data_IF_817799809412
#
_entry.id   IF_817799809412
#
_cell.length_a   1.000
_cell.length_b   1.000
_cell.length_c   1.000
_cell.angle_alpha   90.00
_cell.angle_beta   90.00
_cell.angle_gamma   90.00
#
_symmetry.space_group_name_H-M   'P 1'
#
loop_
_entity.id
_entity.type
_entity.pdbx_description
1 polymer ?
#
# COMPACT_ATOMS: atom_id res chain seq x y z
N UNK A 1 21.13 -63.11 -53.67
CA UNK A 1 20.00 -63.83 -53.48
C UNK A 1 19.27 -62.82 -53.36
N UNK A 2 18.26 -63.16 -54.52
CA UNK A 2 16.41 -62.57 -54.69
C UNK A 2 15.58 -62.58 -53.17
N UNK A 3 14.64 -61.78 -53.08
CA UNK A 3 13.66 -62.05 -52.44
C UNK A 3 12.76 -60.71 -52.77
N UNK A 4 11.73 -60.05 -53.33
CA UNK A 4 10.67 -59.52 -53.35
C UNK A 4 9.48 -60.54 -53.60
N UNK A 5 8.31 -60.23 -53.39
CA UNK A 5 7.70 -59.15 -54.04
C UNK A 5 6.36 -58.26 -53.38
N UNK A 6 5.52 -57.48 -53.61
CA UNK A 6 4.41 -57.05 -54.33
C UNK A 6 3.48 -56.48 -52.94
N UNK A 7 2.54 -56.02 -52.66
CA UNK A 7 1.55 -55.38 -53.37
C UNK A 7 1.03 -54.17 -53.00
N UNK A 8 0.17 -53.26 -53.98
CA UNK A 8 -0.68 -53.59 -55.20
C UNK A 8 -0.99 -51.74 -55.45
N UNK A 9 -1.65 -51.91 -56.44
CA UNK A 9 -2.23 -50.24 -57.04
C UNK A 9 -4.37 -49.97 -56.90
N UNK A 10 -4.14 -48.81 -56.65
CA UNK A 10 -5.77 -48.71 -57.51
C UNK A 10 -5.88 -47.05 -57.23
N UNK A 11 -7.10 -46.21 -57.83
CA UNK A 11 -6.43 -45.43 -59.42
C UNK A 11 -8.21 -44.33 -59.41
N UNK A 12 -7.77 -43.50 -59.89
CA UNK A 12 -8.60 -42.80 -60.24
C UNK A 12 -9.95 -42.01 -59.10
N UNK A 13 -9.86 -40.51 -60.00
CA UNK A 13 -10.25 -39.89 -61.05
C UNK A 13 -10.28 -38.25 -60.80
N UNK A 14 -10.17 -37.25 -61.50
CA UNK A 14 -10.47 -35.84 -61.27
C UNK A 14 -11.82 -35.31 -62.19
N UNK A 15 -12.37 -34.37 -61.42
CA UNK A 15 -12.90 -33.46 -61.49
C UNK A 15 -12.52 -31.76 -61.61
N UNK A 16 -12.43 -30.67 -62.55
CA UNK A 16 -12.06 -29.57 -62.44
C UNK A 16 -12.94 -28.70 -62.74
N UNK A 17 -13.17 -27.65 -61.55
CA UNK A 17 -14.01 -26.71 -61.68
C UNK A 17 -13.33 -25.62 -62.23
N UNK A 18 -13.59 -24.86 -63.11
CA UNK A 18 -12.77 -23.62 -63.24
C UNK A 18 -12.53 -22.43 -62.13
N UNK A 19 -11.51 -21.44 -62.50
CA UNK A 19 -10.87 -20.54 -61.28
C UNK A 19 -11.84 -19.35 -62.05
N UNK A 20 -12.65 -18.77 -60.68
CA UNK A 20 -13.01 -17.29 -60.83
C UNK A 20 -11.87 -16.28 -60.17
N UNK A 21 -11.51 -15.55 -61.32
CA UNK A 21 -10.68 -15.36 -60.66
C UNK A 21 -10.62 -14.01 -59.27
N UNK A 22 -10.27 -13.63 -58.01
CA UNK A 22 -10.12 -12.84 -57.46
C UNK A 22 -9.18 -11.24 -57.61
N UNK A 23 -9.45 -10.68 -57.78
CA UNK A 23 -8.18 -9.24 -58.11
C UNK A 23 -7.27 -9.35 -56.88
N UNK A 24 -5.37 -10.07 -57.80
CA UNK A 24 -4.10 -9.84 -56.67
C UNK A 24 -4.00 -8.28 -56.32
N UNK A 25 -4.56 -7.91 -55.13
CA UNK A 25 -4.09 -6.56 -54.81
C UNK A 25 -2.67 -6.74 -54.56
N UNK A 26 -1.68 -5.75 -55.42
CA UNK A 26 -0.48 -6.28 -55.06
C UNK A 26 0.32 -5.55 -53.77
N UNK A 27 0.81 -6.74 -52.83
CA UNK A 27 1.93 -6.88 -51.66
C UNK A 27 2.49 -5.26 -51.25
N UNK A 28 2.67 -4.54 -52.34
CA UNK A 28 3.35 -3.27 -52.21
C UNK A 28 2.47 -2.07 -51.61
N UNK A 29 1.62 -1.93 -51.93
CA UNK A 29 0.19 -0.99 -51.57
C UNK A 29 -0.44 -1.21 -50.18
N UNK A 30 -0.11 -2.18 -49.33
CA UNK A 30 -1.05 -2.67 -48.27
C UNK A 30 0.13 -1.85 -46.93
N UNK A 31 1.93 -2.03 -47.71
CA UNK A 31 2.73 -1.70 -46.70
C UNK A 31 3.27 -0.01 -46.71
N UNK A 32 2.77 0.32 -47.67
CA UNK A 32 2.51 2.30 -47.79
C UNK A 32 1.28 3.02 -47.12
N UNK A 33 0.40 1.97 -47.36
CA UNK A 33 -1.17 2.25 -46.58
C UNK A 33 -1.08 2.47 -44.98
N UNK A 34 -0.17 1.38 -44.40
CA UNK A 34 0.07 0.56 -43.10
C UNK A 34 1.34 1.86 -42.43
N UNK A 35 2.12 2.05 -43.43
CA UNK A 35 3.38 2.80 -42.90
C UNK A 35 2.68 4.89 -42.48
N UNK A 36 2.25 4.91 -43.50
CA UNK A 36 0.89 5.97 -43.79
C UNK A 36 0.41 6.52 -42.17
N UNK A 37 -0.37 5.54 -42.23
CA UNK A 37 -1.17 4.91 -40.87
C UNK A 37 -0.93 5.40 -39.36
N UNK A 38 0.33 4.38 -39.20
CA UNK A 38 1.52 4.18 -38.51
C UNK A 38 2.17 5.92 -37.91
N UNK A 39 2.78 6.85 -39.19
CA UNK A 39 3.69 7.47 -38.90
C UNK A 39 2.82 8.91 -38.62
N UNK A 40 1.72 9.18 -38.65
CA UNK A 40 0.86 10.01 -38.49
C UNK A 40 -0.58 10.63 -37.50
N UNK A 41 -0.95 9.34 -36.99
CA UNK A 41 -1.52 9.29 -36.03
C UNK A 41 -1.65 8.81 -34.78
N UNK A 42 -0.08 8.33 -34.76
CA UNK A 42 -0.27 7.74 -33.34
C UNK A 42 1.21 8.19 -32.93
N UNK A 43 1.96 9.16 -32.68
CA UNK A 43 3.56 9.53 -32.59
C UNK A 43 2.83 11.15 -32.00
N UNK A 44 2.95 11.56 -30.56
CA UNK A 44 3.04 12.68 -29.82
C UNK A 44 4.01 13.53 -30.19
N UNK A 45 4.44 14.16 -30.47
CA UNK A 45 5.86 15.38 -30.98
C UNK A 45 7.14 15.02 -29.80
N UNK A 46 7.72 14.64 -30.22
CA UNK A 46 8.84 14.59 -29.54
C UNK A 46 9.51 16.11 -29.34
N UNK A 47 9.85 16.32 -28.16
CA UNK A 47 10.97 17.04 -27.19
C UNK A 47 10.76 17.70 -25.58
N UNK A 48 11.50 17.08 -25.08
CA UNK A 48 11.89 17.40 -23.66
C UNK A 48 11.24 17.84 -22.56
N UNK A 49 11.43 17.75 -21.12
CA UNK A 49 12.03 16.76 -20.41
C UNK A 49 11.50 15.98 -19.23
N UNK A 50 12.26 14.94 -18.22
CA UNK A 50 11.98 14.54 -17.04
C UNK A 50 10.77 15.15 -16.32
N UNK A 51 10.02 15.01 -16.09
CA UNK A 51 9.32 14.67 -14.69
C UNK A 51 8.03 13.77 -14.44
N UNK A 52 7.27 13.28 -13.87
CA UNK A 52 6.10 13.04 -12.90
C UNK A 52 5.09 11.51 -13.36
N UNK A 53 5.43 11.15 -12.36
CA UNK A 53 4.38 9.79 -11.54
C UNK A 53 3.10 9.91 -12.08
N UNK A 54 2.89 9.29 -13.31
CA UNK A 54 1.54 8.96 -13.92
C UNK A 54 1.14 7.21 -13.75
N UNK A 55 0.00 7.11 -13.02
CA UNK A 55 -0.70 5.70 -12.79
C UNK A 55 -1.28 5.72 -14.46
N UNK A 56 -0.25 4.45 -15.46
CA UNK A 56 -1.14 4.46 -16.34
C UNK A 56 -2.06 3.76 -16.54
N UNK A 57 -3.27 4.09 -16.38
CA UNK A 57 -4.57 3.79 -17.00
C UNK A 57 -4.77 3.64 -17.90
N UNK A 58 -4.35 2.15 -18.68
CA UNK A 58 -5.12 1.87 -19.94
C UNK A 58 -6.48 1.60 -20.44
N UNK A 59 -7.21 1.75 -20.99
CA UNK A 59 -8.74 1.95 -21.42
C UNK A 59 -8.68 0.31 -21.92
N UNK A 60 -8.98 -0.75 -21.15
CA UNK A 60 -9.20 -1.88 -21.72
C UNK A 60 -10.49 -1.76 -22.42
N UNK A 61 -10.21 -2.10 -23.27
CA UNK A 61 -11.61 -1.75 -24.51
C UNK A 61 -11.47 -3.74 -24.74
N UNK A 62 -12.14 -4.09 -24.04
CA UNK A 62 -12.91 -5.39 -23.95
C UNK A 62 -14.18 -5.68 -24.92
N UNK A 63 -13.42 -5.66 -26.62
CA UNK A 63 -13.97 -6.11 -27.28
C UNK A 63 -13.37 -7.82 -27.58
N UNK A 64 -13.81 -8.62 -26.45
CA UNK A 64 -12.63 -9.90 -26.84
C UNK A 64 -11.92 -10.28 -28.19
N UNK A 65 -11.05 -10.26 -28.56
CA UNK A 65 -10.39 -10.57 -30.02
C UNK A 65 -9.99 -12.09 -29.72
N UNK A 66 -10.74 -12.56 -31.03
CA UNK A 66 -10.10 -13.98 -31.53
C UNK A 66 -8.75 -14.31 -31.14
N UNK A 67 -8.59 -15.56 -30.60
CA UNK A 67 -7.18 -15.69 -30.20
C UNK A 67 -5.99 -15.61 -31.18
N UNK A 68 -6.61 -15.61 -32.38
CA UNK A 68 -5.08 -15.12 -33.28
C UNK A 68 -4.89 -13.78 -32.91
N UNK A 69 -5.83 -12.71 -32.72
CA UNK A 69 -5.15 -11.08 -32.64
C UNK A 69 -4.74 -10.99 -31.44
N UNK A 70 -4.75 -12.14 -30.01
CA UNK A 70 -4.16 -11.67 -29.05
C UNK A 70 -2.50 -12.21 -29.42
N UNK A 71 -2.66 -13.48 -29.92
CA UNK A 71 -1.39 -14.21 -30.35
C UNK A 71 -0.77 -12.89 -31.07
N UNK A 72 -1.09 -12.38 -32.23
CA UNK A 72 -0.34 -11.42 -32.81
C UNK A 72 -0.26 -10.09 -32.32
N UNK A 73 -1.21 -9.60 -31.03
CA UNK A 73 -0.63 -8.55 -30.58
C UNK A 73 0.42 -8.68 -29.43
N UNK A 74 0.62 -9.71 -28.41
CA UNK A 74 1.74 -10.25 -27.68
C UNK A 74 2.94 -10.77 -29.15
N UNK A 75 2.94 -11.47 -29.97
CA UNK A 75 4.64 -11.42 -30.80
C UNK A 75 4.56 -9.92 -31.60
N UNK A 76 4.03 -8.98 -31.64
CA UNK A 76 4.29 -7.62 -32.07
C UNK A 76 4.82 -7.18 -30.77
N UNK A 77 4.89 -7.42 -29.51
CA UNK A 77 5.08 -6.20 -28.30
C UNK A 77 3.75 -4.99 -28.00
N UNK A 78 2.60 -5.37 -28.41
CA UNK A 78 1.89 -4.46 -28.63
C UNK A 78 0.65 -4.94 -26.96
N UNK A 79 1.19 -6.00 -27.23
CA UNK A 79 0.34 -6.07 -25.56
C UNK A 79 1.50 -6.08 -24.41
N UNK A 80 1.99 -5.30 -24.19
CA UNK A 80 2.73 -5.32 -22.86
C UNK A 80 2.30 -6.37 -22.34
N UNK A 81 3.54 -7.26 -21.60
CA UNK A 81 3.30 -8.25 -19.97
C UNK A 81 2.66 -7.57 -19.14
N UNK A 82 1.22 -7.98 -18.34
CA UNK A 82 0.63 -7.19 -17.15
C UNK A 82 1.53 -7.08 -16.40
N UNK A 83 1.06 -5.61 -15.96
CA UNK A 83 2.32 -5.10 -15.36
C UNK A 83 2.55 -6.13 -14.10
N UNK A 84 4.01 -6.07 -13.31
CA UNK A 84 4.26 -7.51 -12.85
C UNK A 84 4.01 -6.77 -11.38
N UNK A 85 2.68 -7.16 -10.65
CA UNK A 85 1.70 -6.74 -9.07
C UNK A 85 2.23 -7.94 -8.17
N UNK A 86 2.03 -7.70 -6.98
CA UNK A 86 2.15 -8.25 -5.87
C UNK A 86 0.67 -9.49 -6.11
N UNK A 87 -0.09 -8.74 -6.80
CA UNK A 87 -1.53 -9.63 -6.87
C UNK A 87 -1.33 -10.77 -8.15
N UNK A 88 -1.17 -10.05 -9.01
CA UNK A 88 -0.58 -11.30 -10.16
C UNK A 88 0.62 -12.49 -9.44
N UNK A 89 1.35 -12.37 -8.76
CA UNK A 89 2.05 -13.53 -7.87
C UNK A 89 1.55 -14.38 -7.60
N UNK A 90 0.28 -13.81 -6.62
CA UNK A 90 -0.88 -14.68 -5.76
C UNK A 90 -1.72 -15.29 -6.50
N UNK A 91 -2.22 -14.90 -8.01
CA UNK A 91 -3.10 -15.46 -8.96
C UNK A 91 -2.54 -16.43 -9.83
N UNK A 92 -1.35 -16.42 -10.02
CA UNK A 92 -0.62 -17.01 -11.67
C UNK A 92 -0.29 -18.21 -11.07
N UNK A 93 -0.28 -19.40 -11.39
CA UNK A 93 -0.25 -20.56 -11.07
C UNK A 93 -0.72 -21.35 -10.15
N UNK A 94 -2.00 -21.07 -9.62
CA UNK A 94 -2.79 -21.03 -8.69
C UNK A 94 -2.18 -21.05 -7.14
N UNK A 95 -1.12 -19.87 -7.04
CA UNK A 95 -0.17 -19.62 -5.62
C UNK A 95 -0.20 -19.67 -4.58
N UNK A 96 -1.38 -18.58 -4.42
CA UNK A 96 -2.28 -18.47 -3.22
C UNK A 96 -2.71 -20.12 -2.99
N UNK A 97 -3.97 -21.05 -3.75
CA UNK A 97 -4.46 -21.95 -3.20
C UNK A 97 -3.90 -23.00 -3.07
N UNK A 98 -2.34 -23.54 -3.44
CA UNK A 98 -1.38 -24.23 -3.39
C UNK A 98 -0.63 -23.81 -1.55
N UNK A 99 -0.06 -22.43 -1.49
CA UNK A 99 0.01 -22.02 -0.81
C UNK A 99 -0.93 -22.34 0.56
N UNK A 100 -2.60 -22.05 0.73
CA UNK A 100 -2.98 -22.05 1.84
C UNK A 100 -3.44 -23.80 1.87
N UNK A 101 -2.88 -24.38 1.13
CA UNK A 101 -3.16 -26.28 1.45
C UNK A 101 -2.45 -26.64 2.29
N UNK A 102 -0.87 -25.81 1.90
CA UNK A 102 0.26 -26.49 2.28
C UNK A 102 0.35 -25.90 4.09
N UNK A 103 -0.39 -24.46 3.60
CA UNK A 103 0.12 -23.91 5.53
C UNK A 103 -1.16 -23.62 6.08
N UNK A 104 -2.40 -24.58 5.86
CA UNK A 104 -3.47 -24.68 6.06
C UNK A 104 -3.86 -24.05 7.98
N UNK A 105 -2.74 -25.04 8.83
CA UNK A 105 -2.85 -25.04 10.46
C UNK A 105 -2.57 -24.00 10.95
N UNK A 106 -1.12 -22.50 9.90
CA UNK A 106 -0.65 -21.94 10.34
C UNK A 106 -0.93 -20.46 9.52
N UNK A 107 -2.22 -20.82 9.03
CA UNK A 107 -2.39 -19.49 8.49
C UNK A 107 -3.65 -19.19 9.24
N UNK A 108 -3.73 -17.36 9.59
CA UNK A 108 -4.54 -17.06 9.84
C UNK A 108 -5.86 -16.49 9.49
N UNK A 109 -7.16 -16.21 10.09
CA UNK A 109 -8.61 -15.95 8.98
C UNK A 109 -8.32 -14.63 8.69
N UNK A 110 -7.38 -13.82 9.36
CA UNK A 110 -7.14 -12.17 9.16
C UNK A 110 -6.49 -12.33 8.05
N UNK A 111 -5.19 -13.28 7.58
CA UNK A 111 -4.33 -13.30 6.24
C UNK A 111 -4.94 -14.13 5.31
N UNK A 112 -6.13 -14.84 5.42
CA UNK A 112 -7.05 -15.13 4.58
C UNK A 112 -7.74 -14.32 3.83
N UNK A 113 -8.49 -13.67 4.87
CA UNK A 113 -9.60 -12.70 4.28
C UNK A 113 -8.64 -10.81 3.80
N UNK A 114 -7.90 -10.37 4.02
CA UNK A 114 -6.98 -9.77 3.69
C UNK A 114 -5.95 -9.93 2.35
N UNK A 115 -5.48 -10.83 1.63
CA UNK A 115 -5.41 -11.90 0.70
C UNK A 115 -6.31 -11.93 -0.04
N UNK A 116 -7.93 -12.33 0.28
CA UNK A 116 -8.77 -12.78 -0.96
C UNK A 116 -9.58 -11.34 -1.01
N UNK A 117 -9.19 -10.43 -0.16
CA UNK A 117 -9.77 -8.95 -0.77
C UNK A 117 -9.00 -8.26 -1.44
N UNK A 118 -7.69 -8.61 -1.83
CA UNK A 118 -7.05 -8.02 -2.59
C UNK A 118 -6.71 -8.86 -4.04
N UNK A 119 -7.57 -10.17 -3.80
CA UNK A 119 -7.24 -10.88 -5.46
C UNK A 119 -8.69 -10.40 -5.96
N UNK A 120 -10.02 -9.68 -5.03
CA UNK A 120 -10.93 -9.42 -5.63
C UNK A 120 -10.81 -7.99 -5.97
N UNK A 121 -9.93 -7.11 -6.38
CA UNK A 121 -9.39 -5.98 -6.17
C UNK A 121 -9.86 -5.14 -7.28
N UNK A 122 -10.88 -3.96 -7.44
CA UNK A 122 -11.28 -3.72 -8.69
C UNK A 122 -12.30 -4.79 -9.38
N UNK A 123 -12.60 -5.59 -8.72
CA UNK A 123 -13.86 -6.62 -9.67
C UNK A 123 -15.06 -6.06 -9.52
N UNK A 124 -15.87 -6.83 -10.58
CA UNK A 124 -17.75 -6.10 -10.88
C UNK A 124 -18.08 -6.60 -9.86
N UNK A 125 -18.10 -7.77 -8.64
CA UNK A 125 -18.61 -8.25 -7.69
C UNK A 125 -18.51 -6.92 -6.51
N UNK A 126 -17.96 -6.05 -6.60
CA UNK A 126 -17.62 -5.02 -5.27
C UNK A 126 -18.44 -4.18 -5.77
N UNK A 127 -18.80 -3.62 -7.01
CA UNK A 127 -19.43 -2.65 -7.22
C UNK A 127 -18.66 -1.70 -7.68
N UNK A 128 -19.63 -0.36 -8.19
CA UNK A 128 -18.80 0.47 -9.40
C UNK A 128 -19.57 1.67 -9.21
N UNK A 129 -18.59 2.87 -9.88
CA UNK A 129 -19.72 4.28 -10.77
C UNK A 129 -19.08 3.70 -11.76
N UNK A 130 -20.56 4.96 -12.66
CA UNK A 130 -20.62 4.67 -13.57
C UNK A 130 -20.63 6.07 -14.10
N UNK A 131 -19.89 6.77 -15.13
CA UNK A 131 -20.05 8.53 -15.33
C UNK A 131 -20.01 8.38 -16.93
N UNK A 132 -20.40 9.43 -17.33
CA UNK A 132 -20.45 9.43 -18.98
C UNK A 132 -20.46 11.04 -19.02
N UNK A 133 -19.72 10.82 -20.39
CA UNK A 133 -18.95 12.45 -20.87
C UNK A 133 -19.96 12.73 -21.83
N UNK A 134 -20.50 14.35 -21.35
CA UNK A 134 -21.10 14.80 -22.25
C UNK A 134 -21.01 14.97 -23.63
N UNK A 135 -20.05 15.87 -23.98
CA UNK A 135 -19.28 15.88 -24.98
C UNK A 135 -19.28 14.67 -25.90
N UNK A 136 -18.29 13.54 -25.48
CA UNK A 136 -17.85 12.66 -26.55
C UNK A 136 -18.50 11.13 -26.47
N UNK A 137 -19.29 11.30 -25.63
CA UNK A 137 -20.19 10.47 -25.25
C UNK A 137 -19.34 8.96 -24.68
N UNK A 138 -18.13 9.23 -24.17
CA UNK A 138 -17.32 8.30 -23.88
C UNK A 138 -17.84 7.50 -22.31
N UNK A 139 -18.56 6.26 -21.91
CA UNK A 139 -18.49 5.67 -20.56
C UNK A 139 -17.50 5.68 -20.11
N UNK A 140 -17.46 5.73 -18.57
CA UNK A 140 -16.02 5.31 -17.53
C UNK A 140 -16.60 4.43 -16.52
N UNK A 141 -16.87 3.13 -16.16
CA UNK A 141 -16.61 2.62 -15.18
C UNK A 141 -15.77 2.72 -14.11
N UNK A 142 -15.96 2.45 -12.73
CA UNK A 142 -14.59 3.14 -11.61
C UNK A 142 -15.29 2.28 -10.98
N UNK A 143 -14.47 0.96 -10.72
CA UNK A 143 -14.67 -0.47 -9.56
C UNK A 143 -13.87 0.09 -8.27
N UNK A 144 -14.87 -0.55 -7.77
CA UNK A 144 -14.32 0.22 -6.01
C UNK A 144 -13.15 -0.95 -5.40
N UNK A 145 -12.35 -0.03 -4.84
CA UNK A 145 -11.14 -0.95 -4.60
C UNK A 145 -11.21 -1.54 -2.93
N UNK A 146 -10.28 -3.08 -2.92
CA UNK A 146 -10.56 -3.97 -2.00
C UNK A 146 -10.24 -3.05 -0.58
N UNK A 147 -9.68 -2.59 -0.16
CA UNK A 147 -9.02 -1.59 1.23
C UNK A 147 -8.53 -2.66 1.79
N UNK A 148 -7.78 -3.84 1.39
CA UNK A 148 -6.87 -4.80 1.27
C UNK A 148 -5.43 -3.99 2.02
N UNK A 149 -4.69 -4.20 3.08
CA UNK A 149 -3.44 -3.38 4.09
C UNK A 149 -2.58 -4.32 2.90
N UNK A 150 -2.78 -5.33 1.97
CA UNK A 150 -1.59 -5.71 0.90
C UNK A 150 -1.62 -5.38 -0.36
N UNK A 151 -2.92 -4.75 -0.61
CA UNK A 151 -3.00 -4.29 -1.65
C UNK A 151 -2.29 -2.78 -2.38
N UNK A 152 -1.26 -2.80 -2.85
CA UNK A 152 -0.65 -1.66 -3.32
C UNK A 152 -1.50 -0.71 -3.76
N UNK A 153 -2.26 -0.84 -4.87
CA UNK A 153 -3.34 0.09 -5.33
C UNK A 153 -4.62 0.84 -4.46
N UNK A 154 -4.89 0.25 -3.51
CA UNK A 154 -5.48 0.65 -2.07
C UNK A 154 -4.55 1.51 -1.26
N UNK A 155 -3.62 0.65 -0.85
CA UNK A 155 -2.78 1.24 -0.05
C UNK A 155 -2.47 2.39 0.45
N UNK A 156 -1.67 2.68 -1.46
CA UNK A 156 -1.45 4.36 -1.79
C UNK A 156 -2.75 5.19 -1.50
N UNK A 157 -3.95 4.83 -2.14
CA UNK A 157 -5.08 5.52 -2.01
C UNK A 157 -5.42 6.10 -0.68
N UNK A 158 -5.01 4.98 0.49
CA UNK A 158 -5.64 5.41 1.89
C UNK A 158 -4.61 5.71 2.96
N UNK A 159 -3.51 5.44 2.01
CA UNK A 159 -2.64 6.57 2.86
C UNK A 159 -2.43 7.68 2.25
N UNK A 160 -2.50 8.22 1.15
CA UNK A 160 -2.75 9.69 0.99
C UNK A 160 -3.81 10.59 1.31
N UNK A 161 -4.90 9.67 1.03
CA UNK A 161 -6.47 10.16 2.01
C UNK A 161 -6.07 10.55 3.41
N UNK A 162 -5.76 9.56 3.89
CA UNK A 162 -5.01 9.62 5.75
C UNK A 162 -4.09 10.88 6.24
N UNK A 163 -3.16 10.80 5.12
CA UNK A 163 -2.03 12.01 4.75
C UNK A 163 -2.59 13.29 5.00
N UNK A 164 -3.56 13.75 3.81
CA UNK A 164 -4.27 15.19 4.08
C UNK A 164 -5.43 15.19 5.36
N UNK A 165 -6.03 13.50 5.50
CA UNK A 165 -6.87 14.32 6.79
C UNK A 165 -5.86 14.22 8.19
N UNK A 166 -4.72 13.96 8.27
CA UNK A 166 -3.75 14.34 9.21
C UNK A 166 -2.94 15.83 9.18
N UNK A 167 -2.74 16.52 7.98
CA UNK A 167 -2.29 18.42 8.07
C UNK A 167 -3.39 18.87 8.70
N UNK A 168 -4.46 19.02 8.23
CA UNK A 168 -5.38 20.19 8.68
C UNK A 168 -6.02 19.64 10.04
N UNK A 169 -5.43 18.24 10.70
CA UNK A 169 -6.03 17.81 12.38
C UNK A 169 -5.01 17.89 13.36
N UNK A 170 -4.10 18.47 12.50
CA UNK A 170 -2.46 18.40 12.88
C UNK A 170 -2.52 19.97 14.06
N UNK A 171 -1.68 19.73 15.43
CA UNK A 171 -1.39 20.97 16.05
C UNK A 171 -0.40 22.14 15.77
N UNK A 172 -0.65 23.52 15.62
CA UNK A 172 -0.35 24.30 15.05
C UNK A 172 1.20 24.98 16.03
N UNK A 173 2.11 23.70 16.18
CA UNK A 173 3.36 23.53 16.84
C UNK A 173 4.45 23.16 16.40
N UNK A 174 5.79 23.09 16.35
CA UNK A 174 6.52 22.00 15.88
C UNK A 174 6.35 20.53 16.45
N UNK A 175 6.94 20.00 15.25
CA UNK A 175 6.82 18.33 15.52
C UNK A 175 7.94 17.85 15.48
N UNK A 176 8.65 17.06 15.90
CA UNK A 176 9.55 15.92 15.25
C UNK A 176 9.57 14.61 14.64
N UNK A 177 9.90 14.25 13.67
CA UNK A 177 9.90 12.26 13.80
C UNK A 177 10.87 11.59 14.01
N UNK A 178 10.23 10.46 15.14
CA UNK A 178 11.05 9.59 15.87
C UNK A 178 10.98 8.00 14.97
N UNK A 179 12.08 7.66 15.38
CA UNK A 179 11.80 5.91 15.03
C UNK A 179 12.65 5.67 16.01
N UNK A 180 11.94 4.29 16.62
CA UNK A 180 11.91 3.52 18.10
C UNK A 180 11.76 2.29 17.31
N UNK A 181 13.11 1.48 18.34
CA UNK A 181 13.23 -0.11 17.40
C UNK A 181 13.42 -0.61 19.00
N UNK A 182 13.04 -2.02 18.69
CA UNK A 182 13.38 -3.05 19.67
C UNK A 182 14.31 -3.78 19.40
N UNK A 183 15.27 -4.71 20.27
CA UNK A 183 16.31 -6.00 19.68
C UNK A 183 15.64 -6.78 19.47
N UNK A 184 15.91 -7.20 17.81
CA UNK A 184 16.06 -8.58 17.54
C UNK A 184 16.03 -9.69 18.54
N UNK A 185 15.90 -9.49 19.71
CA UNK A 185 16.10 -10.65 20.47
C UNK A 185 14.82 -10.54 21.15
N UNK A 186 13.87 -9.76 20.65
CA UNK A 186 12.62 -9.36 21.08
C UNK A 186 11.47 -9.83 20.17
N UNK A 187 11.88 -10.25 19.00
CA UNK A 187 11.47 -10.04 17.68
C UNK A 187 10.60 -11.29 18.22
N UNK A 188 10.97 -12.76 18.00
CA UNK A 188 10.51 -13.89 18.33
C UNK A 188 8.93 -13.74 19.52
N UNK A 189 9.38 -13.10 20.16
CA UNK A 189 8.67 -13.02 21.52
C UNK A 189 7.41 -11.80 20.83
N UNK A 190 7.48 -10.65 20.31
CA UNK A 190 6.73 -9.70 19.42
C UNK A 190 5.67 -10.63 18.47
N UNK A 191 6.06 -11.39 17.66
CA UNK A 191 6.18 -12.59 16.68
C UNK A 191 4.69 -13.60 17.35
N UNK A 192 5.38 -13.66 18.75
CA UNK A 192 4.35 -14.78 18.99
C UNK A 192 3.35 -14.03 19.66
N UNK A 193 3.59 -13.47 20.25
CA UNK A 193 2.65 -11.99 21.49
C UNK A 193 1.92 -11.56 20.74
N UNK A 194 1.34 -11.39 19.54
CA UNK A 194 1.18 -10.19 18.73
C UNK A 194 0.18 -9.01 19.86
N UNK A 195 -0.61 -9.33 21.07
CA UNK A 195 -0.74 -8.33 21.68
C UNK A 195 0.01 -7.32 22.29
N UNK A 196 1.66 -7.53 22.16
CA UNK A 196 2.56 -7.01 22.62
C UNK A 196 2.83 -5.49 21.21
N UNK A 197 2.48 -5.92 20.13
CA UNK A 197 2.51 -4.82 19.66
C UNK A 197 1.45 -4.03 19.97
N UNK A 198 0.70 -3.68 20.58
CA UNK A 198 -0.15 -2.56 21.36
C UNK A 198 0.95 -2.10 22.31
N UNK A 199 1.38 -2.88 23.75
CA UNK A 199 2.19 -2.52 24.49
C UNK A 199 3.77 -1.87 24.23
N UNK A 200 3.92 -2.03 23.16
CA UNK A 200 5.05 -1.57 22.93
C UNK A 200 4.61 0.11 22.12
N UNK A 201 3.60 0.28 21.77
CA UNK A 201 2.70 1.76 21.39
C UNK A 201 3.07 2.59 22.79
N UNK A 202 2.43 1.48 23.52
CA UNK A 202 1.73 2.11 24.85
C UNK A 202 3.15 2.86 25.52
N UNK A 203 3.80 1.50 25.33
CA UNK A 203 5.61 2.14 26.43
C UNK A 203 5.85 3.61 25.37
N UNK A 204 6.35 3.68 24.32
CA UNK A 204 6.42 4.45 23.51
C UNK A 204 6.30 5.95 24.03
N UNK A 205 4.66 6.23 24.15
CA UNK A 205 4.41 7.65 24.86
C UNK A 205 4.46 8.17 25.95
N UNK A 206 4.76 6.28 27.00
CA UNK A 206 5.36 6.78 28.61
C UNK A 206 6.55 7.42 28.48
N UNK A 207 7.72 7.07 27.53
CA UNK A 207 9.02 7.01 27.40
C UNK A 207 9.15 8.19 27.13
N UNK A 208 8.45 8.73 26.28
CA UNK A 208 8.31 10.41 25.07
C UNK A 208 8.25 10.99 26.83
N UNK A 209 7.27 10.84 27.41
CA UNK A 209 6.77 12.38 28.44
C UNK A 209 7.30 12.08 29.46
N UNK A 210 7.73 10.85 30.12
CA UNK A 210 8.85 11.22 31.16
C UNK A 210 10.00 11.75 30.79
N UNK A 211 10.70 11.48 29.14
CA UNK A 211 11.99 12.07 28.98
C UNK A 211 11.84 13.52 28.53
N UNK A 212 10.54 14.26 28.30
CA UNK A 212 10.52 15.60 28.56
C UNK A 212 10.47 16.46 29.54
N UNK A 213 9.68 15.30 30.19
CA UNK A 213 9.42 15.62 32.23
C UNK A 213 10.76 16.08 32.89
N UNK A 214 11.72 14.95 32.54
CA UNK A 214 13.00 14.67 33.53
C UNK A 214 13.19 16.17 33.80
N UNK A 215 13.66 17.18 32.89
CA UNK A 215 14.05 18.49 33.38
C UNK A 215 13.11 19.52 33.02
N UNK A 216 11.72 19.20 33.11
CA UNK A 216 10.99 20.41 33.14
C UNK A 216 10.57 20.67 34.43
N UNK A 217 11.31 21.82 34.86
CA UNK A 217 11.12 22.54 36.99
C UNK A 217 9.64 22.31 36.87
N UNK A 218 8.29 22.76 36.00
CA UNK A 218 6.90 23.14 35.86
C UNK A 218 6.10 21.64 36.25
N UNK A 219 7.39 20.47 36.24
CA UNK A 219 6.44 19.46 36.96
C UNK A 219 6.08 18.71 35.02
N UNK A 220 5.04 17.84 34.89
CA UNK A 220 4.76 16.50 33.97
C UNK A 220 4.20 17.42 32.22
N UNK A 221 5.01 17.62 31.64
CA UNK A 221 4.88 17.69 30.27
C UNK A 221 3.41 16.70 29.75
N UNK A 222 2.88 16.85 28.68
CA UNK A 222 2.02 15.86 27.77
C UNK A 222 2.46 16.50 26.51
N UNK A 223 3.10 15.65 25.75
CA UNK A 223 3.49 15.34 24.27
C UNK A 223 2.09 14.70 23.75
N UNK A 224 2.38 15.14 22.41
CA UNK A 224 1.33 15.03 21.47
C UNK A 224 1.92 14.12 20.30
N UNK A 225 1.42 12.34 20.44
CA UNK A 225 2.39 11.92 19.79
C UNK A 225 1.19 10.63 18.84
N UNK A 226 1.66 10.81 17.37
CA UNK A 226 0.96 9.90 16.20
C UNK A 226 2.03 8.98 16.18
N UNK A 227 1.64 7.58 16.54
CA UNK A 227 2.36 6.36 16.88
C UNK A 227 2.10 5.71 15.63
N UNK A 228 2.82 5.31 14.97
CA UNK A 228 2.71 4.05 13.65
C UNK A 228 3.61 2.72 13.61
N UNK A 229 3.07 1.97 14.16
CA UNK A 229 3.79 0.32 13.93
C UNK A 229 4.28 0.19 12.69
N UNK A 230 5.04 -0.42 12.43
CA UNK A 230 5.74 -0.95 11.09
C UNK A 230 6.45 -2.68 11.29
N UNK A 231 5.96 -2.89 11.11
CA UNK A 231 6.52 -4.74 11.36
C UNK A 231 7.29 -5.28 10.85
N UNK A 232 7.75 -4.62 9.31
CA UNK A 232 8.64 -4.96 8.08
C UNK A 232 9.96 -4.67 8.40
N UNK A 233 11.36 -4.85 8.07
CA UNK A 233 12.39 -4.36 7.44
C UNK A 233 12.14 -4.19 5.25
N UNK A 234 12.67 -3.13 5.15
CA UNK A 234 13.02 -2.84 3.72
C UNK A 234 12.78 -4.41 2.71
N UNK A 235 13.81 -5.15 3.34
CA UNK A 235 13.55 -6.81 3.13
C UNK A 235 12.12 -7.51 3.22
N UNK A 236 11.42 -6.79 3.61
CA UNK A 236 10.08 -7.60 4.13
C UNK A 236 10.52 -9.27 5.35
N UNK A 237 11.80 -9.18 6.39
CA UNK A 237 12.06 -9.42 7.52
C UNK A 237 11.13 -9.24 8.36
N UNK A 238 10.41 -9.35 9.60
CA UNK A 238 9.82 -9.07 10.52
C UNK A 238 10.67 -8.41 11.32
N UNK A 239 10.56 -6.80 12.08
CA UNK A 239 11.27 -6.15 12.31
C UNK A 239 10.27 -5.04 13.29
N UNK A 240 9.89 -5.06 13.66
CA UNK A 240 8.64 -4.40 14.81
C UNK A 240 9.09 -2.79 15.31
N UNK A 241 9.10 -1.81 14.83
CA UNK A 241 9.70 -0.59 15.09
C UNK A 241 8.46 0.56 15.06
N UNK A 242 8.30 1.36 15.52
CA UNK A 242 7.63 2.78 15.41
C UNK A 242 8.17 3.85 14.81
N UNK A 243 7.27 4.39 14.11
CA UNK A 243 7.16 5.55 13.21
C UNK A 243 6.31 6.63 14.05
N UNK A 244 7.16 7.86 14.58
CA UNK A 244 6.24 8.63 15.57
C UNK A 244 6.30 10.01 15.13
N UNK A 245 5.06 10.46 14.59
CA UNK A 245 5.27 11.98 14.74
C UNK A 245 5.02 12.50 15.78
N UNK A 246 5.47 13.07 16.92
CA UNK A 246 5.87 13.45 18.04
C UNK A 246 5.73 15.26 18.21
N UNK A 247 5.36 15.90 19.26
CA UNK A 247 5.07 17.28 19.47
C UNK A 247 6.78 17.82 20.27
N UNK A 248 7.31 19.20 19.35
CA UNK A 248 8.86 19.17 20.16
C UNK A 248 8.36 19.99 21.18
N UNK A 249 8.56 19.29 22.65
CA UNK A 249 7.90 19.55 23.52
C UNK A 249 6.60 18.98 23.76
N UNK A 250 5.78 19.36 24.72
CA UNK A 250 4.14 19.03 25.30
C UNK A 250 3.81 20.03 26.39
N UNK A 251 2.50 19.82 26.28
CA UNK A 251 1.70 20.44 27.15
C UNK A 251 1.52 20.77 28.69
N UNK A 252 2.14 21.74 29.08
CA UNK A 252 1.54 21.69 30.76
C UNK A 252 0.44 21.63 31.47
N UNK A 253 0.32 22.12 32.81
CA UNK A 253 -0.95 22.00 33.79
C UNK A 253 -1.79 22.48 32.84
N UNK A 254 -1.65 23.71 32.46
CA UNK A 254 -2.41 24.88 32.48
C UNK A 254 -2.51 24.94 30.27
N UNK A 255 -2.39 23.97 29.91
CA UNK A 255 -2.68 23.55 28.49
C UNK A 255 -1.75 24.70 27.43
N UNK A 256 -0.62 25.05 28.21
CA UNK A 256 0.32 25.86 27.31
C UNK A 256 1.47 25.03 26.93
N UNK A 257 1.55 25.20 25.41
CA UNK A 257 2.79 24.17 24.84
C UNK A 257 4.53 25.13 25.43
N UNK A 258 4.99 23.70 26.11
CA UNK A 258 6.21 24.30 26.67
C UNK A 258 7.06 23.99 25.49
N UNK A 259 7.64 24.52 24.42
CA UNK A 259 8.61 24.05 23.53
C UNK A 259 9.83 23.37 23.86
N UNK A 260 10.40 22.96 23.49
CA UNK A 260 11.67 22.00 23.98
C UNK A 260 12.07 21.36 22.68
N UNK A 261 13.58 22.16 22.12
CA UNK A 261 14.18 22.13 20.50
C UNK A 261 14.85 20.95 21.30
N UNK A 262 15.68 21.24 22.46
CA UNK A 262 17.04 20.12 23.13
C UNK A 262 16.22 18.20 23.67
N UNK A 263 15.88 17.39 23.04
CA UNK A 263 15.33 15.92 23.38
C UNK A 263 16.48 15.55 23.87
N UNK A 264 16.60 15.01 25.51
CA UNK A 264 18.15 14.23 25.75
C UNK A 264 18.02 13.09 24.87
N UNK A 265 18.23 12.65 23.79
CA UNK A 265 18.64 11.42 23.79
C UNK A 265 18.90 10.14 24.06
N UNK A 266 20.09 10.64 24.69
CA UNK A 266 20.50 9.15 25.53
C UNK A 266 19.75 8.69 26.47
N UNK A 267 18.97 9.56 27.34
CA UNK A 267 18.40 9.70 28.72
C UNK A 267 16.91 8.69 27.90
N UNK A 268 16.64 9.35 26.42
CA UNK A 268 15.24 8.36 25.74
C UNK A 268 15.50 7.39 25.57
N UNK A 269 16.89 6.97 25.01
CA UNK A 269 17.23 5.91 24.49
C UNK A 269 17.06 4.60 25.69
N UNK A 270 17.25 4.98 27.61
CA UNK A 270 17.35 4.67 28.43
C UNK A 270 15.81 3.90 28.76
N UNK A 271 14.54 5.26 28.94
CA UNK A 271 13.38 5.31 29.25
C UNK A 271 12.84 4.70 27.93
N UNK A 272 13.16 4.50 26.92
CA UNK A 272 12.37 3.50 25.92
C UNK A 272 12.83 2.14 26.03
N UNK A 273 13.98 1.92 26.44
CA UNK A 273 14.61 0.09 26.95
C UNK A 273 13.94 0.03 28.16
N UNK A 274 13.46 1.03 29.00
CA UNK A 274 13.01 0.69 30.53
C UNK A 274 11.22 0.17 30.28
N UNK A 275 10.49 1.22 29.76
CA UNK A 275 9.38 1.14 29.45
C UNK A 275 8.81 0.06 28.70
N UNK A 276 9.72 -0.38 27.23
CA UNK A 276 9.46 -1.73 26.76
C UNK A 276 9.80 -3.21 27.82
N UNK A 277 10.92 -2.86 28.58
CA UNK A 277 11.06 -4.21 29.07
C UNK A 277 10.40 -4.33 30.37
N UNK A 278 9.65 -3.37 31.17
CA UNK A 278 8.99 -3.13 31.98
C UNK A 278 7.44 -3.77 31.79
N UNK A 279 7.44 -2.78 30.54
CA UNK A 279 5.67 -3.20 30.45
C UNK A 279 5.33 -4.89 29.49
N UNK A 280 6.69 -5.45 29.26
CA UNK A 280 6.53 -6.94 28.24
C UNK A 280 7.12 -7.44 29.61
N UNK A 281 7.37 -7.13 30.49
CA UNK A 281 7.58 -8.09 31.84
C UNK A 281 6.01 -8.22 32.56
N UNK A 282 5.05 -7.09 32.66
CA UNK A 282 4.53 -6.72 33.40
C UNK A 282 2.88 -7.94 32.24
N UNK A 283 3.15 -7.42 30.85
CA UNK A 283 1.94 -8.24 30.10
C UNK A 283 2.62 -9.42 30.24
N UNK A 284 3.28 -10.17 29.71
CA UNK A 284 3.85 -11.71 29.14
C UNK A 284 2.90 -12.39 30.27
N UNK A 285 2.87 -14.06 30.55
CA UNK A 285 2.80 -14.57 31.63
C UNK A 285 3.67 -14.76 32.24
N UNK A 286 4.00 -15.60 33.53
CA UNK A 286 4.48 -15.70 34.81
C UNK A 286 5.76 -16.64 34.70
N UNK A 287 6.09 -16.63 33.12
CA UNK A 287 7.28 -17.54 33.32
C UNK A 287 8.62 -17.38 33.61
N UNK A 288 9.47 -18.36 33.68
CA UNK A 288 10.89 -17.86 34.50
C UNK A 288 11.72 -17.48 32.70
N UNK A 289 11.37 -17.83 31.49
CA UNK A 289 12.22 -17.41 30.36
C UNK A 289 12.15 -15.82 30.37
N UNK A 290 10.51 -15.72 30.52
CA UNK A 290 10.77 -13.83 29.85
C UNK A 290 11.27 -13.34 30.87
N UNK A 291 11.60 -13.61 31.96
CA UNK A 291 11.91 -12.83 33.22
C UNK A 291 13.54 -12.96 32.59
N UNK A 292 14.12 -13.64 32.58
CA UNK A 292 15.37 -14.15 32.39
C UNK A 292 15.81 -13.74 31.11
N UNK A 293 15.10 -13.20 30.30
CA UNK A 293 15.22 -12.59 28.66
C UNK A 293 15.48 -10.95 29.52
N UNK A 294 14.32 -10.47 29.42
CA UNK A 294 14.36 -9.39 30.37
C UNK A 294 15.36 -8.82 31.10
N UNK A 295 15.69 -9.14 32.03
CA UNK A 295 17.40 -8.83 33.02
C UNK A 295 18.29 -8.97 31.96
N UNK A 296 18.47 -10.06 31.16
CA UNK A 296 19.22 -9.77 30.25
C UNK A 296 19.62 -8.43 29.20
N UNK A 297 18.36 -8.45 28.81
CA UNK A 297 18.45 -7.34 28.23
C UNK A 297 19.05 -6.18 28.86
N UNK A 298 18.22 -5.63 30.19
CA UNK A 298 18.31 -4.44 30.60
C UNK A 298 20.69 -4.42 30.75
N UNK A 299 21.10 -5.91 31.23
CA UNK A 299 22.39 -5.78 31.57
C UNK A 299 22.81 -5.70 30.07
N UNK A 300 22.86 -6.24 28.60
CA UNK A 300 22.94 -5.96 27.16
C UNK A 300 22.94 -4.55 26.91
N UNK A 301 22.06 -4.49 27.02
CA UNK A 301 21.40 -2.36 26.23
C UNK A 301 21.84 -1.65 27.18
N UNK A 302 23.38 -1.78 28.13
CA UNK A 302 23.57 -0.39 29.07
C UNK A 302 23.75 0.73 28.63
N UNK A 303 23.15 1.40 26.57
CA UNK A 303 22.67 2.44 26.67
C UNK A 303 21.63 2.84 26.09
N UNK A 304 20.78 1.72 26.42
CA UNK A 304 19.51 1.92 26.31
C UNK A 304 19.18 1.05 24.58
N UNK A 305 18.07 1.36 24.72
CA UNK A 305 17.56 0.82 23.38
C UNK A 305 17.64 1.76 21.71
N UNK A 306 17.58 1.25 20.95
CA UNK A 306 17.76 2.23 19.55
C UNK A 306 16.72 3.40 19.56
N UNK A 307 16.95 4.27 19.27
CA UNK A 307 15.95 5.69 18.84
C UNK A 307 16.79 6.35 17.68
N UNK A 308 16.37 6.85 16.61
CA UNK A 308 16.60 8.06 15.96
C UNK A 308 15.53 9.22 16.31
N UNK A 309 16.02 10.02 16.36
CA UNK A 309 15.48 11.46 16.32
C UNK A 309 16.74 12.53 16.17
N UNK A 310 16.81 12.87 14.72
CA UNK A 310 18.17 13.69 13.83
C UNK A 310 17.10 15.31 14.13
N UNK A 311 18.19 16.35 14.18
CA UNK A 311 18.40 17.64 14.32
C UNK A 311 17.16 18.04 12.92
N UNK A 312 17.51 17.12 11.73
CA UNK A 312 17.20 17.04 10.61
C UNK A 312 15.30 16.28 10.37
N UNK A 313 15.01 16.07 11.56
CA UNK A 313 13.82 15.13 11.50
C UNK A 313 12.57 16.36 12.00
N UNK A 314 13.00 18.05 12.63
CA UNK A 314 12.21 19.01 13.09
C UNK A 314 11.75 18.59 11.25
N UNK A 315 10.14 18.59 11.19
CA UNK A 315 9.35 19.17 10.86
C UNK A 315 8.38 20.52 11.12
N UNK A 316 8.63 21.76 10.40
CA UNK A 316 7.74 22.58 10.71
C UNK A 316 6.44 22.94 9.51
N UNK A 317 6.86 22.28 8.61
CA UNK A 317 5.97 22.75 7.16
C UNK A 317 4.88 21.48 6.89
N UNK A 318 3.86 21.69 7.48
CA UNK A 318 2.66 20.60 7.35
C UNK A 318 2.56 19.94 6.16
N UNK A 319 2.88 20.59 4.93
CA UNK A 319 2.74 19.52 3.81
C UNK A 319 3.87 18.65 3.68
N UNK A 320 5.42 19.06 4.01
CA UNK A 320 6.24 17.72 4.41
C UNK A 320 5.36 16.97 5.56
N UNK A 321 5.42 17.45 6.73
CA UNK A 321 4.64 16.22 7.55
C UNK A 321 3.89 15.32 6.97
N UNK A 322 2.76 15.77 6.33
CA UNK A 322 1.64 14.59 5.62
C UNK A 322 2.86 13.70 4.98
N UNK A 323 3.67 14.37 3.79
CA UNK A 323 4.15 13.68 2.65
C UNK A 323 5.12 12.65 3.34
N UNK A 324 5.70 13.05 4.44
CA UNK A 324 6.59 12.16 5.58
C UNK A 324 5.80 11.20 6.01
N UNK A 325 4.95 11.41 6.70
CA UNK A 325 4.37 10.44 7.66
C UNK A 325 3.64 9.14 6.89
N UNK A 326 2.45 9.53 5.41
CA UNK A 326 2.44 9.02 4.52
C UNK A 326 3.45 7.58 4.25
N UNK A 327 4.45 7.42 3.92
CA UNK A 327 5.26 6.82 3.55
C UNK A 327 5.71 5.63 4.49
N UNK A 328 4.81 5.62 5.75
CA UNK A 328 4.79 4.49 6.91
C UNK A 328 3.71 3.94 6.85
N UNK A 329 2.14 4.40 6.35
CA UNK A 329 1.19 4.12 6.41
C UNK A 329 0.79 2.70 5.96
N UNK A 330 -0.30 1.59 5.99
CA UNK A 330 -1.30 0.97 5.23
C UNK A 330 -0.49 0.63 3.85
N UNK A 331 1.05 0.66 3.38
CA UNK A 331 1.36 -0.34 2.51
C UNK A 331 1.59 -1.61 2.47
N UNK A 332 1.78 -2.54 1.39
CA UNK A 332 2.23 -3.81 1.25
C UNK A 332 3.81 -3.88 1.90
N UNK A 333 3.96 -4.72 2.64
CA UNK A 333 6.00 -4.58 2.79
C UNK A 333 6.70 -4.36 1.68
N UNK A 334 6.34 -4.80 0.12
CA UNK A 334 6.84 -4.18 -1.10
C UNK A 334 5.70 -3.56 -2.10
N UNK A 335 6.20 -2.32 -2.61
CA UNK A 335 5.45 -2.04 -3.63
C UNK A 335 5.68 -2.85 -5.08
N UNK A 336 4.78 -2.78 -5.78
CA UNK A 336 4.75 -3.00 -7.32
C UNK A 336 5.78 -2.39 -7.77
N UNK A 337 6.04 -1.58 -7.45
CA UNK A 337 7.46 -0.65 -8.15
C UNK A 337 8.93 -1.52 -7.88
N UNK A 338 8.86 -2.39 -6.61
CA UNK A 338 10.19 -3.02 -6.20
C UNK A 338 9.91 -3.99 -6.81
N UNK A 339 8.71 -4.41 -7.24
CA UNK A 339 9.13 -6.17 -7.67
C UNK A 339 10.57 -5.93 -9.32
N UNK A 340 10.85 -6.81 -9.39
CA UNK A 340 11.82 -6.78 -10.95
C UNK A 340 11.68 -7.79 -11.65
N UNK A 341 11.78 -8.96 -11.39
CA UNK A 341 11.36 -10.13 -11.45
C UNK A 341 10.35 -11.35 -11.50
N UNK A 342 10.04 -11.93 -11.87
CA UNK A 342 8.82 -12.97 -11.49
C UNK A 342 9.44 -13.81 -12.68
N UNK A 343 9.30 -15.45 -12.27
CA UNK A 343 9.26 -16.32 -13.49
C UNK A 343 8.43 -17.73 -13.31
N UNK A 344 7.65 -17.67 -12.62
CA UNK A 344 6.99 -18.63 -11.93
C UNK A 344 7.47 -19.34 -10.70
N UNK A 345 8.13 -19.34 -10.61
CA UNK A 345 8.80 -20.01 -9.03
C UNK A 345 9.52 -18.88 -8.19
N UNK A 346 10.15 -18.03 -8.66
CA UNK A 346 10.75 -16.96 -7.83
C UNK A 346 10.55 -15.56 -8.03
N UNK A 347 10.31 -15.01 -7.00
CA UNK A 347 10.19 -13.28 -7.12
C UNK A 347 11.39 -12.82 -6.54
N UNK A 348 11.94 -11.95 -7.03
CA UNK A 348 12.89 -10.79 -7.19
C UNK A 348 12.37 -9.57 -7.22
N UNK A 349 12.72 -8.24 -5.99
CA UNK A 349 12.45 -7.69 -5.99
C UNK A 349 13.47 -6.93 -5.33
N UNK A 350 13.60 -5.49 -5.33
CA UNK A 350 14.65 -4.60 -4.79
C UNK A 350 14.80 -3.78 -3.57
N UNK A 351 15.49 -3.22 -2.87
CA UNK A 351 15.15 -2.25 -1.67
C UNK A 351 16.57 -1.41 -2.00
N UNK A 352 16.53 0.28 -1.81
CA UNK A 352 17.65 0.74 -1.71
C UNK A 352 18.11 0.96 -0.27
N UNK A 353 19.29 0.77 0.37
CA UNK A 353 19.87 1.12 1.72
C UNK A 353 19.99 2.39 2.35
N UNK A 354 21.12 3.33 2.81
CA UNK A 354 21.10 4.83 3.47
C UNK A 354 21.85 5.39 2.27
N UNK A 355 22.52 5.06 1.68
CA UNK A 355 23.66 5.27 0.70
C UNK A 355 22.99 5.54 -0.90
N UNK A 356 21.83 4.51 -1.29
CA UNK A 356 21.38 4.92 -2.29
C UNK A 356 21.31 4.18 -3.14
N UNK A 357 22.08 2.85 -2.61
CA UNK A 357 22.81 1.18 -3.40
C UNK A 357 21.23 0.88 -3.77
N UNK A 358 20.79 0.14 -4.58
CA UNK A 358 19.63 -0.74 -4.86
C UNK A 358 20.50 -2.15 -4.77
N UNK A 359 19.82 -2.65 -3.81
CA UNK A 359 20.19 -4.74 -3.25
C UNK A 359 18.84 -5.41 -4.02
N UNK A 360 19.17 -6.12 -4.28
CA UNK A 360 18.10 -7.23 -4.98
C UNK A 360 17.96 -8.55 -3.69
N UNK A 361 16.85 -8.96 -3.98
CA UNK A 361 16.34 -10.07 -2.78
C UNK A 361 15.29 -11.24 -3.96
N UNK A 362 15.76 -12.38 -4.10
CA UNK A 362 15.23 -13.36 -4.92
C UNK A 362 14.87 -14.43 -3.71
N UNK A 363 13.49 -14.93 -3.65
CA UNK A 363 12.79 -15.75 -2.87
C UNK A 363 11.77 -16.40 -3.51
N UNK A 364 11.80 -17.75 -3.17
CA UNK A 364 10.47 -18.89 -3.97
C UNK A 364 9.15 -18.26 -3.59
N UNK A 365 8.23 -18.09 -4.50
CA UNK A 365 7.11 -17.91 -4.08
C UNK A 365 6.06 -18.01 -2.93
N UNK A 366 6.24 -19.30 -2.38
CA UNK A 366 6.09 -19.46 -0.79
C UNK A 366 6.88 -18.45 0.19
N UNK A 367 8.05 -18.80 0.01
CA UNK A 367 8.63 -17.61 0.87
C UNK A 367 8.29 -16.35 0.43
N UNK A 368 7.91 -15.65 -0.64
CA UNK A 368 7.66 -14.10 -0.52
C UNK A 368 5.82 -14.09 -0.28
N UNK A 369 5.37 -15.22 -0.29
CA UNK A 369 3.25 -15.09 0.49
C UNK A 369 3.90 -14.64 1.78
N UNK A 370 4.76 -15.69 2.27
CA UNK A 370 4.77 -15.84 3.77
C UNK A 370 5.20 -14.36 4.10
N UNK A 371 6.58 -14.08 3.35
CA UNK A 371 7.22 -13.05 3.83
C UNK A 371 6.23 -11.87 4.00
N UNK A 372 5.03 -11.75 3.09
CA UNK A 372 4.40 -10.57 3.22
C UNK A 372 2.57 -10.82 4.19
N UNK A 373 2.61 -11.89 3.96
CA UNK A 373 1.42 -11.97 4.67
C UNK A 373 2.16 -11.96 6.76
N UNK A 374 2.78 -12.05 6.98
CA UNK A 374 3.10 -12.18 8.08
C UNK A 374 2.81 -10.99 9.02
N UNK A 375 3.14 -9.58 8.51
CA UNK A 375 2.90 -8.41 8.71
C UNK A 375 1.34 -8.25 8.89
N UNK A 376 0.11 -8.92 8.86
CA UNK A 376 -1.32 -8.40 9.07
C UNK A 376 -1.55 -8.67 9.90
N UNK A 377 -2.05 -7.15 10.42
CA UNK A 377 -2.26 -7.07 11.62
C UNK A 377 -3.22 -7.88 12.30
N UNK A 378 -3.80 -8.23 13.50
CA UNK A 378 -4.85 -8.80 13.59
C UNK A 378 -6.54 -8.02 14.10
N UNK A 379 -7.60 -9.04 13.40
CA UNK A 379 -8.85 -8.13 13.34
C UNK A 379 -8.71 -6.99 14.17
N UNK A 380 -9.66 -5.97 13.55
CA UNK A 380 -9.59 -4.61 14.81
C UNK A 380 -7.87 -4.07 15.39
N UNK A 381 -7.30 -4.94 15.00
CA UNK A 381 -5.92 -3.89 15.63
C UNK A 381 -5.83 -2.33 15.06
N UNK A 382 -5.57 -1.76 15.55
CA UNK A 382 -4.86 -0.12 15.48
C UNK A 382 -3.39 0.03 14.90
N UNK A 383 -2.85 -0.10 13.77
CA UNK A 383 -1.38 0.33 13.13
C UNK A 383 -0.93 1.66 13.61
N UNK A 384 -1.99 2.56 13.46
CA UNK A 384 -1.92 3.64 14.02
C UNK A 384 -2.81 4.43 14.97
N UNK A 385 -2.01 4.95 16.17
CA UNK A 385 -2.60 5.24 17.55
C UNK A 385 -2.42 7.03 17.65
N UNK A 386 -3.36 7.51 18.06
CA UNK A 386 -3.22 8.80 18.71
C UNK A 386 -3.33 8.90 20.00
N UNK A 387 -2.19 9.60 20.85
CA UNK A 387 -1.27 9.40 21.94
C UNK A 387 -1.29 10.83 22.92
N UNK A 388 -1.51 10.91 24.21
CA UNK A 388 -1.21 11.96 24.87
C UNK A 388 -2.07 13.16 24.41
N UNK A 389 -1.27 14.40 24.21
CA UNK A 389 -2.46 15.11 23.32
C UNK A 389 -3.36 15.51 22.77
N UNK A 390 -3.10 14.16 21.95
CA UNK A 390 -3.88 14.17 20.59
C UNK A 390 -4.73 12.69 20.55
N UNK A 391 -4.76 12.35 21.76
CA UNK A 391 -5.51 11.27 22.17
C UNK A 391 -7.46 11.99 21.59
N UNK A 392 -7.73 11.18 21.34
CA UNK A 392 -9.00 11.63 21.32
C UNK A 392 -9.99 12.46 22.29
N UNK A 393 -10.48 11.97 23.96
CA UNK A 393 -11.00 12.02 24.67
C UNK A 393 -10.39 13.64 25.47
N UNK A 394 -9.30 13.61 24.96
CA UNK A 394 -8.28 15.20 25.24
C UNK A 394 -7.89 16.02 24.35
N UNK A 395 -7.76 15.47 23.11
CA UNK A 395 -7.48 16.27 22.01
C UNK A 395 -8.27 17.77 21.86
N UNK A 396 -9.38 17.49 22.21
CA UNK A 396 -10.70 18.86 22.20
C UNK A 396 -10.28 19.96 23.43
N UNK A 397 -9.64 19.59 24.17
CA UNK A 397 -8.83 20.36 25.66
C UNK A 397 -7.56 21.40 25.03
N UNK A 398 -7.24 20.78 23.88
CA UNK A 398 -5.80 21.46 23.18
C UNK A 398 -6.42 22.54 21.39
N UNK A 399 -7.75 22.55 21.51
CA UNK A 399 -8.20 23.50 21.06
C UNK A 399 -7.68 24.25 20.18
N UNK A 400 -7.32 25.59 21.24
CA UNK A 400 -6.55 26.92 21.01
C UNK A 400 -4.74 26.56 19.95
N UNK A 401 -4.67 25.19 19.79
CA UNK A 401 -3.82 24.94 19.12
C UNK A 401 -4.39 23.79 17.68
N UNK A 402 -5.28 23.55 17.12
CA UNK A 402 -6.27 23.32 16.41
C UNK A 402 -5.99 24.38 15.04
N UNK A 403 -5.88 23.66 14.37
CA UNK A 403 -5.97 24.94 13.07
C UNK A 403 -7.52 24.73 12.49
N UNK A 404 -8.38 23.60 11.84
CA UNK A 404 -9.60 23.35 11.78
C UNK A 404 -9.93 21.74 12.34
N UNK A 405 -11.46 21.40 12.73
CA UNK A 405 -11.86 20.24 12.48
C UNK A 405 -12.10 19.79 11.27
N UNK A 406 -12.16 18.64 10.72
CA UNK A 406 -12.42 18.49 9.07
C UNK A 406 -13.59 17.44 9.72
N UNK A 407 -14.45 17.90 8.81
CA UNK A 407 -15.92 17.06 8.95
C UNK A 407 -15.49 16.18 7.60
N UNK A 408 -15.32 14.61 7.77
CA UNK A 408 -15.19 14.30 6.52
C UNK A 408 -16.27 13.75 5.87
N UNK A 409 -16.74 13.64 4.30
CA UNK A 409 -17.80 13.44 3.63
C UNK A 409 -18.27 11.91 3.84
N UNK A 410 -19.74 12.47 4.22
CA UNK A 410 -20.03 11.10 3.94
C UNK A 410 -20.72 10.45 2.49
N UNK A 411 -21.68 9.34 2.26
CA UNK A 411 -22.03 9.17 1.34
C UNK A 411 -23.30 9.77 0.93
N UNK A 412 -23.74 10.23 2.07
CA UNK A 412 -24.80 11.27 2.03
C UNK A 412 -24.45 12.65 1.09
N UNK A 413 -23.21 13.62 1.45
CA UNK A 413 -22.70 14.93 1.63
C UNK A 413 -22.44 13.92 -0.07
N UNK A 414 -22.40 13.07 -0.75
CA UNK A 414 -21.74 12.28 -2.24
C UNK A 414 -23.11 12.64 -3.25
N UNK A 415 -23.99 12.12 -2.43
CA UNK A 415 -25.59 11.98 -3.06
C UNK A 415 -26.51 13.24 -3.52
N UNK A 416 -26.17 13.93 -2.27
CA UNK A 416 -26.28 15.63 -2.61
C UNK A 416 -25.73 16.55 -4.03
N UNK A 417 -24.46 15.99 -4.07
CA UNK A 417 -23.34 16.90 -5.16
C UNK A 417 -22.81 15.65 -5.69
N UNK A 418 -23.17 14.55 -6.70
CA UNK A 418 -22.14 14.28 -7.03
C UNK A 418 -20.98 13.98 -8.05
N UNK A 419 -21.78 14.85 -8.97
CA UNK A 419 -20.59 15.89 -9.97
C UNK A 419 -19.69 16.67 -9.42
N UNK A 420 -19.35 16.71 -8.00
CA UNK A 420 -18.28 17.70 -7.37
C UNK A 420 -16.97 16.59 -7.27
N UNK A 421 -16.99 15.48 -7.33
CA UNK A 421 -16.02 14.74 -7.35
C UNK A 421 -15.81 13.50 -8.85
N UNK A 422 -16.73 14.34 -9.98
CA UNK A 422 -16.54 13.39 -10.79
C UNK A 422 -15.19 13.80 -12.00
N UNK A 423 -14.87 12.62 -12.21
CA UNK A 423 -13.36 12.14 -13.32
C UNK A 423 -13.13 13.45 -14.67
N UNK A 424 -12.56 13.26 -15.04
CA UNK A 424 -12.22 14.25 -16.58
C UNK A 424 -12.24 12.77 -17.76
N UNK A 425 -13.17 13.18 -18.53
CA UNK A 425 -13.01 12.14 -19.61
C UNK A 425 -11.80 11.54 -20.16
N UNK A 426 -10.53 10.53 -20.38
CA UNK A 426 -9.72 9.72 -20.98
C UNK A 426 -10.06 10.29 -22.38
N UNK A 427 -11.08 10.44 -22.79
CA UNK A 427 -11.03 10.68 -24.74
C UNK A 427 -10.98 12.27 -24.59
N UNK A 428 -11.52 13.00 -24.04
CA UNK A 428 -11.59 14.83 -24.68
C UNK A 428 -10.90 15.52 -23.90
N UNK A 429 -10.44 14.67 -22.04
CA UNK A 429 -10.21 15.90 -21.29
C UNK A 429 -11.82 16.19 -20.30
N UNK A 430 -12.47 16.63 -20.84
CA UNK A 430 -14.04 16.97 -20.35
C UNK A 430 -14.47 16.25 -19.22
N UNK A 431 -14.97 17.50 -18.03
CA UNK A 431 -15.62 16.96 -17.36
C UNK A 431 -16.89 16.15 -17.23
N UNK A 432 -16.78 14.13 -16.49
CA UNK A 432 -17.64 13.73 -16.92
C UNK A 432 -19.03 13.91 -15.94
N UNK A 433 -19.75 13.42 -16.33
CA UNK A 433 -21.12 13.35 -15.12
C UNK A 433 -21.62 12.37 -14.82
N UNK A 434 -21.91 12.04 -13.31
CA UNK A 434 -22.27 10.78 -12.91
C UNK A 434 -23.41 10.40 -13.11
N UNK A 435 -23.49 8.74 -13.50
CA UNK A 435 -24.88 8.38 -14.29
C UNK A 435 -25.88 7.72 -12.78
N UNK A 436 -25.21 6.58 -12.47
CA UNK A 436 -25.76 5.34 -11.32
C UNK A 436 -24.15 5.02 -10.72
N UNK A 437 -24.63 4.56 -9.31
CA UNK A 437 -23.66 3.47 -8.86
C UNK A 437 -24.28 2.31 -8.41
N UNK A 438 -23.35 0.99 -8.78
CA UNK A 438 -24.19 -0.07 -8.34
C UNK A 438 -23.05 -0.72 -7.10
N UNK A 439 -24.02 -0.99 -5.96
CA UNK A 439 -23.04 -1.60 -4.44
C UNK A 439 -22.80 -3.37 -4.64
N UNK A 440 -21.84 -3.91 -4.79
CA UNK A 440 -22.02 -5.32 -5.26
C UNK A 440 -22.43 -5.63 -3.43
N UNK A 441 -22.54 -6.74 -3.17
CA UNK A 441 -23.09 -7.46 -1.69
C UNK A 441 -21.36 -7.13 -1.17
N UNK A 442 -22.02 -5.68 0.38
CA UNK A 442 -21.16 -6.41 1.50
C UNK A 442 -20.34 -8.40 1.38
N UNK A 443 -19.09 -8.36 1.64
CA UNK A 443 -19.50 -9.82 2.14
C UNK A 443 -20.26 -9.93 3.13
N UNK A 444 -20.21 -11.08 3.91
CA UNK A 444 -20.83 -10.87 4.92
C UNK A 444 -20.43 -10.71 6.33
N UNK A 445 -18.81 -10.52 6.44
CA UNK A 445 -17.86 -9.88 7.81
C UNK A 445 -17.53 -8.55 7.34
N UNK A 446 -17.74 -7.48 6.34
CA UNK A 446 -17.60 -6.68 5.52
C UNK A 446 -18.05 -5.51 5.47
N UNK A 447 -18.17 -4.61 7.07
CA UNK A 447 -19.00 -3.90 7.03
C UNK A 447 -18.52 -2.24 6.21
N UNK A 448 -18.91 -1.80 5.30
CA UNK A 448 -18.47 -0.46 4.73
C UNK A 448 -19.14 0.57 5.57
N UNK A 449 -18.08 1.23 5.89
CA UNK A 449 -18.45 2.57 6.59
C UNK A 449 -19.54 3.78 5.72
N UNK A 450 -20.11 4.40 6.67
CA UNK A 450 -20.78 5.22 5.92
C UNK A 450 -20.14 6.76 5.00
N UNK A 451 -18.97 6.42 5.41
CA UNK A 451 -17.53 7.60 4.62
C UNK A 451 -17.44 7.50 3.49
N UNK A 452 -17.33 8.23 2.67
CA UNK A 452 -17.55 8.24 0.76
C UNK A 452 -15.57 7.75 0.31
N UNK A 453 -14.71 7.92 1.67
CA UNK A 453 -13.24 7.15 1.65
C UNK A 453 -13.17 5.69 1.49
N UNK A 454 -14.16 5.39 2.17
CA UNK A 454 -14.43 3.62 2.64
C UNK A 454 -14.99 2.95 1.50
N UNK A 455 -15.93 3.63 0.22
CA UNK A 455 -16.08 3.41 -0.98
C UNK A 455 -14.71 3.34 -1.83
N UNK A 456 -13.97 4.00 -1.55
CA UNK A 456 -12.74 3.99 -2.52
C UNK A 456 -12.67 4.85 -3.46
N UNK A 457 -13.40 5.52 -3.09
CA UNK A 457 -14.33 6.67 -4.83
C UNK A 457 -12.93 7.53 -5.45
N UNK A 458 -12.33 7.29 -6.65
CA UNK A 458 -11.06 7.98 -6.92
C UNK A 458 -10.67 8.83 -7.26
N UNK A 459 -11.57 9.82 -7.22
CA UNK A 459 -11.76 11.41 -7.34
C UNK A 459 -11.24 12.11 -5.69
N UNK A 460 -11.22 11.48 -4.37
CA UNK A 460 -10.69 11.50 -2.66
C UNK A 460 -9.48 11.44 -2.66
N UNK A 461 -8.47 10.68 -4.20
CA UNK A 461 -7.24 11.13 -4.28
C UNK A 461 -6.79 11.82 -5.41
N UNK A 462 -6.06 13.12 -4.63
CA UNK A 462 -5.77 14.56 -6.01
C UNK A 462 -4.38 13.71 -6.58
N UNK A 463 -4.00 12.55 -6.70
CA UNK A 463 -2.87 12.48 -8.02
C UNK A 463 -3.75 13.14 -9.48
N UNK A 464 -4.99 13.78 -9.62
CA UNK A 464 -5.24 14.75 -10.47
C UNK A 464 -5.76 16.14 -9.97
N UNK A 465 -4.84 16.59 -10.34
CA UNK A 465 -5.33 18.23 -9.54
C UNK A 465 -4.04 18.93 -10.29
#
# INVERSE_FOLDING_TARGET
MFATPESESFSQSSETIPSRAQPKIPVKYTRRLLFWYIHYKLRPPLHTPFYQDQPYIYPVYLDIPSPEIYLIAFLLGILTDAPLTVRHIFEDNHNWGAFRIVEKDNLRDVEINEVNKMLSCKDASRGFFTYLCEHCRTKLIVHFGCNSRICSNCGKNHTDKWARSLQNALFNVPHRHAVLTIPDALWPVVKNNRFLQKVLMDAAIVAINDTISYRHRGGRLRAGAIVVLHPFSKKMGFNPHLHILVTEGGFDKQDNFIHQKYIPFNAMRKTWQYQVLTSFKAALPKEAVYSVLINQLFKKYRKGFYVYLPKEARITNKKRIAKYVARYIRHPAVANTRLHRYDGKTVTFWYGDHDGTRHFVTMTVREFIQALIQHIPDRNFKMIRYYGAYSRRIKGRYSKHLQRSIKQATFDDFLKSPNKWAPTCPNCGEKMTFVYYEKGPPKENEVFGCKLPDWNHPMLSPSYN
#
